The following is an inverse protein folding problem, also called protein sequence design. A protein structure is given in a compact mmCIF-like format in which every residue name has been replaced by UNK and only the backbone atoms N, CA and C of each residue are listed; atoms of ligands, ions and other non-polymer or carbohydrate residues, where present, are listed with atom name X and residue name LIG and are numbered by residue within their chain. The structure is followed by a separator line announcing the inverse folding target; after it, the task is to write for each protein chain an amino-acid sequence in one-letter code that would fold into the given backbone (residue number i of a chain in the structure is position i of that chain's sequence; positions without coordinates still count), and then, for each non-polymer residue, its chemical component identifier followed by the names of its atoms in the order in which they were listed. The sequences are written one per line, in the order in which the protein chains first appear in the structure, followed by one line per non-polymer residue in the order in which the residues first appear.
data_IF_646708050980
#
_entry.id   IF_646708050980
#
_cell.length_a   1.000
_cell.length_b   1.000
_cell.length_c   1.000
_cell.angle_alpha   90.00
_cell.angle_beta   90.00
_cell.angle_gamma   90.00
#
_symmetry.space_group_name_H-M   'P 1'
#
loop_
_entity.id
_entity.type
_entity.pdbx_description
1 polymer ?
#
# COMPACT_ATOMS: atom_id res chain seq x y z
N UNK A 1 -42.57 24.38 -43.32
CA UNK A 1 -41.15 23.50 -43.68
C UNK A 1 -40.23 24.27 -42.89
N UNK A 2 -39.34 23.98 -42.48
CA UNK A 2 -37.76 23.76 -41.78
C UNK A 2 -37.41 23.03 -40.22
N UNK A 3 -36.65 22.25 -40.90
CA UNK A 3 -35.96 20.80 -39.63
C UNK A 3 -35.33 21.47 -38.31
N UNK A 4 -35.69 21.45 -37.35
CA UNK A 4 -34.29 21.39 -36.40
C UNK A 4 -34.46 19.75 -35.40
N UNK A 5 -33.74 18.98 -35.77
CA UNK A 5 -33.17 17.52 -34.79
C UNK A 5 -32.36 18.21 -33.66
N UNK A 6 -33.23 18.95 -32.34
CA UNK A 6 -32.10 18.71 -30.76
C UNK A 6 -31.69 17.42 -30.91
N UNK A 7 -30.50 17.28 -31.11
CA UNK A 7 -29.54 15.69 -30.64
C UNK A 7 -29.17 16.10 -29.42
N UNK A 8 -30.09 15.49 -28.76
CA UNK A 8 -30.14 15.47 -26.86
C UNK A 8 -29.47 13.28 -26.79
N UNK A 9 -27.84 14.10 -27.13
CA UNK A 9 -27.12 13.09 -26.98
C UNK A 9 -26.95 13.11 -25.03
N UNK A 10 -27.35 11.66 -24.66
CA UNK A 10 -27.09 11.37 -23.32
C UNK A 10 -25.09 11.82 -22.89
N UNK A 11 -24.81 12.83 -21.76
CA UNK A 11 -23.63 12.97 -21.68
C UNK A 11 -22.94 11.75 -21.55
N UNK A 12 -21.50 11.60 -22.15
CA UNK A 12 -20.86 10.52 -22.28
C UNK A 12 -20.54 9.47 -20.36
N UNK A 13 -20.31 8.18 -20.65
CA UNK A 13 -20.45 7.84 -19.03
C UNK A 13 -21.78 7.25 -18.67
N UNK A 14 -22.87 6.60 -19.49
CA UNK A 14 -23.57 5.93 -19.14
C UNK A 14 -23.31 4.92 -17.89
N UNK A 15 -24.40 4.60 -16.92
CA UNK A 15 -24.39 3.66 -15.80
C UNK A 15 -24.05 2.63 -16.44
N UNK A 16 -23.55 1.69 -17.14
CA UNK A 16 -23.60 0.59 -17.68
C UNK A 16 -23.35 -0.04 -16.79
N UNK A 17 -24.70 -1.51 -16.30
CA UNK A 17 -23.83 -2.33 -15.53
C UNK A 17 -22.83 -3.47 -15.86
N UNK A 18 -21.89 -3.21 -15.70
CA UNK A 18 -20.72 -3.76 -15.92
C UNK A 18 -20.83 -5.63 -16.59
N UNK A 19 -21.16 -5.65 -18.05
CA UNK A 19 -21.46 -6.08 -18.90
C UNK A 19 -20.18 -7.08 -19.52
N UNK A 20 -19.16 -6.31 -19.18
CA UNK A 20 -18.00 -7.22 -20.07
C UNK A 20 -17.72 -8.37 -19.88
N UNK A 21 -17.85 -9.49 -20.57
CA UNK A 21 -16.95 -10.78 -20.73
C UNK A 21 -15.60 -10.54 -20.28
N UNK A 22 -15.24 -11.72 -19.61
CA UNK A 22 -13.79 -11.38 -19.39
C UNK A 22 -13.06 -11.76 -20.84
N UNK A 23 -12.41 -11.44 -21.04
CA UNK A 23 -11.94 -11.08 -22.80
C UNK A 23 -11.09 -12.21 -22.72
N UNK A 24 -11.48 -12.39 -24.03
CA UNK A 24 -11.25 -14.28 -24.72
C UNK A 24 -9.77 -14.57 -23.87
N UNK A 25 -9.65 -15.97 -23.70
CA UNK A 25 -7.99 -16.64 -23.65
C UNK A 25 -7.43 -16.09 -24.82
N UNK A 26 -6.14 -15.54 -24.54
CA UNK A 26 -5.40 -15.37 -25.77
C UNK A 26 -4.36 -16.74 -26.26
N UNK A 27 -4.35 -16.62 -27.44
CA UNK A 27 -3.87 -17.96 -28.24
C UNK A 27 -2.68 -19.22 -27.56
N UNK A 28 -3.15 -19.72 -26.27
CA UNK A 28 -1.90 -20.64 -25.64
C UNK A 28 -2.19 -20.36 -24.66
N UNK A 29 -3.14 -19.43 -23.77
CA UNK A 29 -3.41 -19.24 -22.38
C UNK A 29 -4.45 -20.74 -21.99
N UNK A 30 -3.34 -21.65 -20.91
CA UNK A 30 -4.67 -22.86 -20.36
C UNK A 30 -5.29 -21.92 -19.06
N UNK A 31 -6.80 -21.38 -19.10
CA UNK A 31 -7.12 -21.40 -18.03
C UNK A 31 -6.52 -19.78 -17.08
N UNK A 32 -6.40 -18.76 -17.86
CA UNK A 32 -6.14 -17.38 -16.90
C UNK A 32 -7.05 -17.09 -15.83
N UNK A 33 -6.37 -17.26 -14.93
CA UNK A 33 -7.12 -16.75 -13.24
C UNK A 33 -7.55 -15.45 -13.39
N UNK A 34 -8.76 -15.16 -13.86
CA UNK A 34 -9.51 -13.57 -14.10
C UNK A 34 -10.15 -13.11 -12.66
N UNK A 35 -9.75 -13.75 -11.74
CA UNK A 35 -10.11 -13.27 -10.24
C UNK A 35 -10.05 -11.95 -9.93
N UNK A 36 -8.54 -11.15 -10.38
CA UNK A 36 -8.76 -10.42 -9.66
C UNK A 36 -9.71 -8.55 -10.74
N UNK A 37 -9.56 -9.55 -11.94
CA UNK A 37 -10.83 -8.17 -12.74
C UNK A 37 -11.83 -8.76 -12.46
N UNK A 38 -12.26 -9.88 -12.19
CA UNK A 38 -13.28 -9.91 -11.67
C UNK A 38 -13.94 -9.14 -10.21
N UNK A 39 -13.14 -8.76 -9.27
CA UNK A 39 -13.05 -8.06 -8.17
C UNK A 39 -12.90 -6.60 -8.43
N UNK A 40 -12.12 -6.16 -9.43
CA UNK A 40 -11.94 -4.79 -10.45
C UNK A 40 -13.41 -3.96 -10.88
N UNK A 41 -14.14 -5.05 -11.67
CA UNK A 41 -15.19 -4.97 -12.42
C UNK A 41 -16.46 -4.77 -11.16
N UNK A 42 -16.60 -5.81 -10.38
CA UNK A 42 -17.09 -5.71 -9.05
C UNK A 42 -17.14 -4.28 -8.20
N UNK A 43 -16.11 -3.81 -7.56
CA UNK A 43 -16.01 -2.71 -7.08
C UNK A 43 -16.75 -1.45 -7.72
N UNK A 44 -16.48 -0.73 -6.65
CA UNK A 44 -16.72 0.58 -6.73
C UNK A 44 -16.15 1.64 -7.73
N UNK A 45 -16.81 2.68 -8.49
CA UNK A 45 -15.90 3.60 -9.18
C UNK A 45 -14.94 4.16 -8.44
N UNK A 46 -14.59 4.46 -7.60
CA UNK A 46 -13.74 5.18 -6.31
C UNK A 46 -12.54 4.41 -6.53
N UNK A 47 -13.32 3.17 -6.22
CA UNK A 47 -11.81 1.92 -5.60
C UNK A 47 -11.30 1.43 -6.94
N UNK A 48 -12.26 1.63 -8.34
CA UNK A 48 -11.50 0.94 -9.49
C UNK A 48 -10.29 2.18 -10.10
N UNK A 49 -10.58 3.60 -9.21
CA UNK A 49 -9.98 4.81 -9.47
C UNK A 49 -8.43 4.73 -8.87
N UNK A 50 -8.51 4.32 -7.81
CA UNK A 50 -7.48 3.90 -6.72
C UNK A 50 -6.85 2.84 -7.34
N UNK A 51 -7.46 1.80 -7.88
CA UNK A 51 -6.53 1.01 -8.50
C UNK A 51 -5.74 1.07 -9.69
N UNK A 52 -6.19 1.92 -10.61
CA UNK A 52 -5.76 2.25 -12.12
C UNK A 52 -4.52 3.55 -11.05
N UNK A 53 -5.19 4.42 -10.47
CA UNK A 53 -3.61 5.39 -9.88
C UNK A 53 -2.78 4.65 -9.21
N UNK A 54 -3.04 3.93 -8.31
CA UNK A 54 -1.91 3.11 -7.59
C UNK A 54 -0.93 2.50 -8.87
N UNK A 55 -1.30 1.49 -10.29
CA UNK A 55 -0.79 0.53 -10.99
C UNK A 55 -0.39 1.75 -12.03
N UNK A 56 -0.29 3.05 -12.01
CA UNK A 56 0.23 4.27 -12.38
C UNK A 56 1.13 4.52 -11.68
N UNK A 57 1.10 4.98 -10.30
CA UNK A 57 2.03 5.68 -9.35
C UNK A 57 2.98 4.28 -9.46
N UNK A 58 3.14 3.65 -9.14
CA UNK A 58 4.14 2.23 -9.11
C UNK A 58 4.98 2.22 -9.92
N UNK A 59 4.38 2.35 -11.67
CA UNK A 59 5.18 2.15 -12.95
C UNK A 59 5.40 3.83 -13.44
N UNK A 60 5.09 4.86 -13.11
CA UNK A 60 5.09 6.14 -13.40
C UNK A 60 6.91 6.45 -12.57
N UNK A 61 7.99 6.90 -13.55
CA UNK A 61 8.89 7.36 -13.60
C UNK A 61 9.12 8.53 -13.57
N UNK A 62 9.24 9.82 -12.69
CA UNK A 62 9.23 10.85 -12.36
C UNK A 62 10.68 11.12 -13.04
N UNK A 63 11.36 10.52 -13.78
CA UNK A 63 13.03 10.72 -14.30
C UNK A 63 12.57 10.30 -16.04
N UNK A 64 11.26 9.74 -16.45
CA UNK A 64 10.83 9.50 -17.60
C UNK A 64 10.36 10.64 -18.26
N UNK A 65 9.63 11.54 -17.67
CA UNK A 65 9.01 12.44 -18.48
C UNK A 65 7.04 11.97 -18.94
N UNK A 66 7.20 10.93 -18.76
CA UNK A 66 6.07 10.18 -19.17
C UNK A 66 4.97 10.39 -18.74
N UNK A 67 3.47 10.80 -19.71
CA UNK A 67 2.52 11.55 -18.68
C UNK A 67 1.52 10.11 -17.97
N UNK A 68 0.99 10.74 -17.31
CA UNK A 68 0.44 9.98 -16.06
C UNK A 68 -0.89 9.33 -17.04
N UNK A 69 -0.58 8.64 -17.89
CA UNK A 69 -1.77 7.59 -18.16
C UNK A 69 -2.12 6.24 -17.84
N UNK A 70 -3.38 6.19 -17.69
CA UNK A 70 -3.97 4.92 -17.09
C UNK A 70 -3.78 3.91 -18.48
N UNK A 71 -3.70 2.85 -17.80
CA UNK A 71 -3.19 1.52 -18.34
C UNK A 71 -5.16 1.51 -18.32
N UNK A 72 -5.37 0.78 -19.63
CA UNK A 72 -6.97 0.39 -20.40
C UNK A 72 -7.66 -0.39 -19.56
N UNK A 73 -8.99 -0.13 -19.18
CA UNK A 73 -9.49 -1.19 -18.22
C UNK A 73 -9.28 -3.00 -18.70
N UNK A 74 -9.41 -3.54 -19.52
CA UNK A 74 -9.15 -4.54 -20.17
C UNK A 74 -8.00 -4.97 -19.87
N UNK A 75 -6.82 -4.78 -19.54
CA UNK A 75 -5.60 -4.64 -19.33
C UNK A 75 -5.16 -4.88 -18.12
N UNK A 76 -5.92 -4.60 -16.77
CA UNK A 76 -5.83 -4.89 -15.09
C UNK A 76 -5.36 -5.86 -14.64
N UNK A 77 -5.78 -7.03 -15.33
CA UNK A 77 -5.64 -8.03 -15.05
C UNK A 77 -3.44 -8.63 -15.32
N UNK A 78 -3.52 -8.05 -16.65
CA UNK A 78 -2.03 -8.26 -16.82
C UNK A 78 -1.34 -7.44 -16.29
N UNK A 79 -1.67 -5.98 -16.13
CA UNK A 79 -0.63 -5.51 -14.92
C UNK A 79 -0.41 -6.02 -13.28
N UNK A 80 -1.87 -6.75 -13.00
CA UNK A 80 -1.46 -7.06 -12.00
C UNK A 80 -0.98 -8.55 -11.40
N UNK A 81 -0.97 -9.21 -12.88
CA UNK A 81 -0.19 -10.44 -13.06
C UNK A 81 1.31 -10.34 -13.19
N UNK A 82 1.80 -9.06 -13.87
CA UNK A 82 3.27 -9.09 -14.36
C UNK A 82 3.48 -8.06 -13.16
N UNK A 83 2.91 -7.62 -12.26
CA UNK A 83 3.13 -6.12 -11.16
C UNK A 83 4.05 -6.95 -10.10
N UNK A 84 5.12 -6.41 -9.66
CA UNK A 84 5.87 -6.66 -8.15
C UNK A 84 5.27 -7.51 -7.32
N UNK A 85 5.29 -8.36 -6.30
CA UNK A 85 4.40 -8.89 -5.29
C UNK A 85 3.77 -7.46 -4.56
N UNK A 86 4.93 -6.34 -4.12
CA UNK A 86 4.37 -5.55 -3.01
C UNK A 86 3.51 -4.75 -4.03
N UNK A 87 3.27 -4.38 -5.38
CA UNK A 87 2.16 -4.05 -6.11
C UNK A 87 0.95 -4.81 -5.65
N UNK A 88 1.04 -6.17 -5.72
CA UNK A 88 0.45 -6.99 -5.96
C UNK A 88 -0.59 -6.94 -4.19
N UNK A 89 0.11 -7.04 -3.61
CA UNK A 89 -0.37 -6.65 -1.58
C UNK A 89 -1.01 -5.39 -1.95
N UNK A 90 -0.63 -4.30 -2.75
CA UNK A 90 -1.09 -2.89 -2.26
C UNK A 90 -2.71 -2.79 -3.14
N UNK A 91 -2.84 -3.40 -4.71
CA UNK A 91 -3.85 -3.81 -5.05
C UNK A 91 -4.81 -4.66 -4.53
N UNK A 92 -4.58 -6.22 -3.79
CA UNK A 92 -5.21 -6.63 -2.88
C UNK A 92 -5.73 -5.68 -1.75
N UNK A 93 -5.08 -5.12 -1.03
CA UNK A 93 -5.42 -4.12 0.16
C UNK A 93 -6.61 -3.14 -0.69
N UNK A 94 -5.99 -2.84 -1.96
CA UNK A 94 -6.93 -1.84 -2.12
C UNK A 94 -8.86 -2.42 -1.93
N UNK A 95 -8.38 -3.34 -2.80
CA UNK A 95 -9.49 -4.16 -3.41
C UNK A 95 -10.79 -4.67 -2.48
N UNK A 96 -9.96 -5.26 -0.95
CA UNK A 96 -10.16 -5.97 -0.25
C UNK A 96 -11.21 -5.13 0.89
N UNK A 97 -10.49 -4.23 1.26
CA UNK A 97 -10.90 -3.23 1.85
C UNK A 97 -11.63 -2.00 1.25
N UNK A 98 -12.23 -2.27 0.20
CA UNK A 98 -12.98 -1.08 -0.12
C UNK A 98 -11.98 0.14 -0.62
N UNK A 99 -10.88 0.28 -0.11
CA UNK A 99 -9.81 1.57 -0.11
C UNK A 99 -10.06 2.68 -1.78
N UNK A 100 -10.68 4.07 -1.68
CA UNK A 100 -10.75 4.85 -2.42
C UNK A 100 -9.28 5.38 -2.54
N UNK A 101 -8.32 5.06 -1.90
CA UNK A 101 -7.26 6.19 -2.26
C UNK A 101 -5.83 4.69 -2.68
N UNK A 102 -5.46 5.46 -3.91
CA UNK A 102 -4.44 5.01 -4.44
C UNK A 102 -3.01 5.04 -3.44
N UNK A 103 -1.93 3.84 -3.57
CA UNK A 103 -0.96 4.01 -2.62
C UNK A 103 0.44 4.14 -3.69
N UNK A 104 1.03 4.89 -3.81
CA UNK A 104 2.05 5.60 -3.93
C UNK A 104 3.36 4.36 -4.08
N UNK A 105 3.64 3.54 -2.95
CA UNK A 105 4.23 2.67 -3.09
C UNK A 105 4.58 2.04 -2.15
N UNK A 106 5.53 0.70 -1.37
CA UNK A 106 5.30 0.03 -0.46
C UNK A 106 5.42 0.55 0.82
N UNK A 107 6.13 1.43 0.93
CA UNK A 107 5.76 2.24 2.48
C UNK A 107 4.05 3.04 2.72
N UNK A 108 3.96 3.86 1.33
CA UNK A 108 2.85 4.38 1.47
C UNK A 108 1.41 3.03 1.61
N UNK A 109 1.53 2.07 1.27
CA UNK A 109 0.83 0.61 1.51
C UNK A 109 0.95 0.35 2.69
N UNK A 110 2.11 -0.16 3.74
CA UNK A 110 2.62 -0.42 5.11
C UNK A 110 1.87 0.93 6.04
N UNK A 111 2.04 1.70 5.75
CA UNK A 111 1.21 2.74 6.68
C UNK A 111 -0.06 2.85 6.12
N UNK A 112 -0.88 2.41 4.94
CA UNK A 112 -2.19 2.73 5.28
C UNK A 112 -2.91 1.22 5.87
N UNK A 113 -2.42 0.13 5.62
CA UNK A 113 -2.83 -1.19 6.42
C UNK A 113 -2.26 -1.34 7.83
N UNK A 114 -1.25 -0.19 8.37
CA UNK A 114 -1.01 -0.68 9.66
C UNK A 114 -2.03 0.29 10.67
N UNK A 115 -2.32 1.76 9.78
CA UNK A 115 -3.57 2.21 10.66
C UNK A 115 -4.88 1.72 10.20
N UNK A 116 -5.04 1.10 9.59
CA UNK A 116 -6.51 -0.13 8.83
C UNK A 116 -6.46 -0.95 9.55
N UNK A 117 -5.39 -1.64 10.21
CA UNK A 117 -5.92 -2.70 11.16
C UNK A 117 -5.68 -1.86 12.71
N UNK A 118 -5.39 -0.78 12.54
CA UNK A 118 -5.61 -0.20 14.18
C UNK A 118 -6.62 0.11 14.14
N UNK A 119 -7.39 0.50 13.13
CA UNK A 119 -8.92 1.50 13.42
C UNK A 119 -9.88 0.21 13.74
N UNK A 120 -9.50 -1.29 13.26
CA UNK A 120 -10.44 -2.42 13.81
C UNK A 120 -9.83 -2.80 15.03
N UNK A 121 -8.97 -3.09 15.40
CA UNK A 121 -8.42 -3.38 16.79
C UNK A 121 -8.39 -3.03 18.07
N UNK A 122 -9.63 -2.74 18.70
CA UNK A 122 -9.55 -1.80 19.72
C UNK A 122 -9.31 -2.20 20.97
N UNK A 123 -8.66 -3.44 21.04
CA UNK A 123 -7.79 -4.24 22.31
C UNK A 123 -7.06 -5.08 22.08
N UNK A 124 -7.14 -6.06 21.08
CA UNK A 124 -6.05 -6.92 20.65
C UNK A 124 -4.51 -6.69 21.48
N UNK A 125 -3.90 -7.47 22.17
CA UNK A 125 -2.38 -7.52 22.33
C UNK A 125 -1.86 -7.41 21.21
N UNK A 126 -1.02 -6.85 20.70
CA UNK A 126 -0.44 -7.20 19.43
C UNK A 126 0.91 -8.22 19.11
N UNK A 127 0.54 -8.76 18.50
CA UNK A 127 1.14 -10.52 18.56
C UNK A 127 2.51 -10.25 17.65
N UNK A 128 3.66 -10.56 18.40
CA UNK A 128 5.09 -10.16 17.91
C UNK A 128 5.23 -11.16 16.89
N UNK A 129 5.67 -11.10 15.59
CA UNK A 129 6.56 -12.05 14.60
C UNK A 129 7.61 -12.82 15.23
N UNK A 130 7.71 -13.97 14.68
CA UNK A 130 8.51 -14.99 15.13
C UNK A 130 10.10 -14.02 14.79
N UNK A 131 11.25 -14.92 14.96
CA UNK A 131 12.34 -14.13 14.12
C UNK A 131 12.82 -14.50 12.66
N UNK A 132 12.23 -15.12 12.85
CA UNK A 132 12.20 -16.06 10.86
C UNK A 132 11.44 -14.60 10.56
N UNK A 133 10.09 -14.73 10.39
CA UNK A 133 9.55 -13.57 10.00
C UNK A 133 9.74 -12.43 9.75
N UNK A 134 10.05 -11.90 11.08
CA UNK A 134 10.77 -10.45 10.91
C UNK A 134 12.19 -10.56 10.37
N UNK A 135 12.41 -11.64 10.09
CA UNK A 135 14.09 -11.31 9.45
C UNK A 135 12.93 -11.42 7.80
N UNK A 136 12.73 -11.78 7.21
CA UNK A 136 11.72 -12.61 5.88
C UNK A 136 11.02 -10.83 5.22
N UNK A 137 10.35 -10.61 6.76
CA UNK A 137 9.74 -9.02 5.85
C UNK A 137 10.46 -8.00 6.23
N UNK A 138 11.72 -8.11 6.97
CA UNK A 138 13.07 -7.00 7.08
C UNK A 138 13.69 -7.15 5.55
N UNK A 139 14.11 -8.51 5.04
CA UNK A 139 14.80 -8.63 4.05
C UNK A 139 14.15 -7.93 2.70
N UNK A 140 12.20 -7.83 2.36
CA UNK A 140 11.15 -7.70 1.50
C UNK A 140 11.24 -6.15 1.64
N UNK A 141 11.58 -5.27 3.07
CA UNK A 141 10.83 -4.36 2.96
C UNK A 141 11.70 -2.83 2.18
N UNK A 142 11.36 -2.35 1.88
CA UNK A 142 12.12 -1.00 1.40
C UNK A 142 13.22 -0.44 2.25
N UNK A 143 14.35 0.02 1.30
CA UNK A 143 15.85 -0.39 1.78
C UNK A 143 16.01 1.16 2.87
N UNK A 144 15.22 1.99 2.73
CA UNK A 144 14.99 3.14 3.54
C UNK A 144 14.23 2.79 4.87
N UNK A 145 13.54 1.75 5.10
CA UNK A 145 12.91 0.81 6.49
C UNK A 145 13.50 0.08 6.55
N UNK A 146 14.70 -0.38 6.16
CA UNK A 146 15.72 -1.40 6.74
C UNK A 146 16.87 -0.65 6.86
N UNK A 147 17.08 0.47 6.83
CA UNK A 147 17.93 1.71 7.39
C UNK A 147 17.24 2.28 8.96
N UNK A 148 15.76 2.35 8.74
CA UNK A 148 15.73 2.74 10.13
C UNK A 148 15.28 1.77 11.19
N UNK A 149 15.20 0.33 10.76
CA UNK A 149 15.39 -0.41 11.45
C UNK A 149 16.66 -0.67 12.17
N UNK A 150 17.08 -0.98 11.74
CA UNK A 150 19.00 -1.12 12.27
C UNK A 150 19.23 0.44 12.87
N UNK A 151 19.42 1.58 12.49
CA UNK A 151 19.15 2.81 13.30
C UNK A 151 18.52 2.52 14.81
N UNK A 152 17.40 2.48 14.83
CA UNK A 152 16.28 1.54 15.54
C UNK A 152 16.95 1.05 16.98
N UNK A 153 17.51 -0.06 16.59
CA UNK A 153 18.70 -1.12 17.45
C UNK A 153 19.80 -0.28 18.19
N UNK A 154 20.34 0.37 16.96
CA UNK A 154 21.75 1.67 17.59
C UNK A 154 20.89 2.65 18.61
N UNK A 155 20.24 3.15 18.09
CA UNK A 155 19.47 4.05 18.99
C UNK A 155 18.87 3.98 20.87
N UNK A 156 18.27 2.52 20.66
CA UNK A 156 17.75 2.08 21.76
C UNK A 156 18.70 1.31 22.84
N UNK A 157 19.50 0.82 22.21
CA UNK A 157 21.06 0.29 23.11
C UNK A 157 21.82 1.74 23.37
N UNK A 158 22.05 2.72 22.32
CA UNK A 158 22.61 4.12 22.95
C UNK A 158 21.96 4.42 23.86
N UNK A 159 20.35 4.67 24.20
CA UNK A 159 19.42 4.94 25.05
C UNK A 159 19.61 4.27 26.76
N UNK A 160 20.18 3.06 26.54
CA UNK A 160 20.42 2.38 27.76
C UNK A 160 21.98 2.21 27.98
N UNK A 161 22.86 3.38 27.64
CA UNK A 161 24.26 3.31 28.16
C UNK A 161 24.79 2.39 27.41
N UNK A 162 24.19 2.04 26.11
CA UNK A 162 25.30 0.43 25.77
C UNK A 162 25.81 1.43 24.42
N UNK A 163 26.94 0.74 23.43
CA UNK A 163 27.36 1.71 22.50
C UNK A 163 26.53 1.60 21.41
N UNK A 164 26.58 2.77 20.71
CA UNK A 164 25.46 2.76 19.38
C UNK A 164 25.96 2.59 18.18
N UNK A 165 25.64 1.02 18.01
CA UNK A 165 26.03 0.18 17.05
C UNK A 165 25.17 -0.40 16.39
N UNK A 166 25.11 -0.11 15.17
CA UNK A 166 24.05 -0.80 14.17
C UNK A 166 24.46 -2.25 14.16
N UNK A 167 23.33 -3.18 13.79
CA UNK A 167 24.16 -5.11 13.64
C UNK A 167 23.97 -4.74 12.09
N UNK A 168 24.28 -5.54 11.87
CA UNK A 168 24.87 -5.82 10.62
C UNK A 168 23.61 -6.73 10.15
N UNK A 169 23.34 -6.38 8.71
CA UNK A 169 22.00 -6.96 7.97
C UNK A 169 21.69 -8.84 8.37
N UNK A 170 22.99 -9.37 7.79
CA UNK A 170 22.61 -10.68 8.29
C UNK A 170 22.34 -11.15 9.71
N UNK A 171 23.09 -10.29 10.53
CA UNK A 171 22.77 -10.35 11.76
C UNK A 171 21.46 -10.03 12.54
N UNK A 172 20.39 -9.60 11.47
CA UNK A 172 19.16 -8.82 11.89
C UNK A 172 18.23 -10.00 12.63
N UNK A 173 18.11 -11.18 12.32
CA UNK A 173 17.45 -12.23 12.75
C UNK A 173 17.97 -12.37 14.25
N UNK A 174 19.28 -12.65 14.19
CA UNK A 174 19.77 -13.13 16.24
C UNK A 174 19.99 -12.34 16.77
N UNK A 175 19.83 -10.77 16.48
CA UNK A 175 19.79 -9.51 17.10
C UNK A 175 18.32 -9.37 17.53
N UNK A 176 17.30 -9.61 16.70
CA UNK A 176 15.80 -9.37 16.75
C UNK A 176 15.15 -10.65 18.39
N UNK A 177 16.31 -12.13 18.01
CA UNK A 177 15.82 -12.84 18.52
C UNK A 177 16.16 -12.67 20.18
N UNK A 178 16.99 -11.84 20.48
CA UNK A 178 17.62 -11.61 21.76
C UNK A 178 17.12 -10.15 22.17
N UNK A 179 16.52 -9.62 21.15
CA UNK A 179 15.91 -8.27 21.79
C UNK A 179 14.56 -8.16 22.86
N UNK A 180 14.88 -8.00 24.14
CA UNK A 180 13.53 -7.39 24.98
C UNK A 180 12.48 -6.89 24.31
N UNK A 181 11.08 -7.66 24.78
CA UNK A 181 9.92 -7.67 24.19
C UNK A 181 9.66 -6.27 23.94
N UNK A 182 10.44 -4.88 24.49
CA UNK A 182 9.96 -3.52 24.29
C UNK A 182 10.74 -3.17 22.85
N UNK A 183 12.04 -3.97 22.34
CA UNK A 183 12.84 -3.02 20.97
C UNK A 183 12.20 -3.83 20.19
N UNK A 184 11.83 -5.32 20.47
CA UNK A 184 10.52 -6.19 19.13
C UNK A 184 9.30 -5.08 19.09
N UNK A 185 8.91 -4.03 19.94
CA UNK A 185 7.97 -3.89 19.68
C UNK A 185 7.62 -2.57 18.51
N UNK A 186 8.85 -1.87 18.98
CA UNK A 186 9.63 -0.54 18.45
C UNK A 186 10.07 -1.07 16.58
N UNK A 187 10.72 -2.31 16.87
CA UNK A 187 11.28 -3.10 15.37
C UNK A 187 10.21 -3.28 14.58
N UNK A 188 9.13 -3.44 15.22
CA UNK A 188 7.50 -4.39 14.48
C UNK A 188 7.22 -3.06 14.05
N UNK A 189 6.67 -1.99 14.62
CA UNK A 189 6.73 -0.57 14.71
C UNK A 189 6.78 -0.01 13.26
N UNK A 190 8.45 0.13 13.51
CA UNK A 190 8.92 0.71 12.10
C UNK A 190 8.54 -0.58 10.73
N UNK A 191 8.46 -1.40 10.83
CA UNK A 191 8.61 -2.13 10.07
C UNK A 191 7.29 -2.36 9.57
N UNK A 192 6.36 -2.40 10.69
CA UNK A 192 4.84 -2.70 10.13
C UNK A 192 3.91 -1.31 9.77
N UNK A 193 4.47 -0.19 9.73
CA UNK A 193 4.21 0.82 9.02
C UNK A 193 4.74 1.31 8.19
N UNK A 194 5.72 0.89 7.70
CA UNK A 194 7.28 1.61 6.84
C UNK A 194 7.66 2.77 7.10
N UNK A 195 8.07 3.21 8.42
CA UNK A 195 8.20 4.01 8.89
C UNK A 195 9.89 4.63 8.36
N UNK A 196 10.39 5.56 7.85
CA UNK A 196 11.58 5.99 7.45
C UNK A 196 12.36 6.32 8.47
N UNK A 197 11.70 7.12 9.56
CA UNK A 197 11.93 7.04 11.26
C UNK A 197 12.52 6.43 12.01
N UNK A 198 14.14 6.47 12.49
CA UNK A 198 14.03 4.95 13.66
C UNK A 198 13.43 5.32 14.97
N UNK A 199 13.36 4.86 15.68
CA UNK A 199 12.33 5.25 17.14
C UNK A 199 13.74 4.58 18.07
N UNK A 200 13.31 5.56 18.94
CA UNK A 200 13.97 5.10 20.39
C UNK A 200 13.15 4.79 21.74
N UNK A 201 12.16 5.31 22.00
CA UNK A 201 11.46 5.02 22.82
C UNK A 201 9.73 4.78 22.46
N UNK A 202 8.85 4.07 22.98
CA UNK A 202 7.30 3.67 22.88
C UNK A 202 6.55 5.16 22.67
N UNK A 203 7.41 6.45 23.54
CA UNK A 203 6.70 7.69 23.27
C UNK A 203 7.00 7.95 21.72
N UNK A 204 8.19 7.66 21.25
CA UNK A 204 8.48 8.07 19.71
C UNK A 204 7.56 7.41 18.51
N UNK A 205 6.64 6.50 19.65
CA UNK A 205 6.09 5.65 18.34
C UNK A 205 4.54 6.21 18.60
N UNK A 206 4.06 6.48 19.42
CA UNK A 206 2.95 7.61 19.67
C UNK A 206 3.05 8.99 19.34
N UNK A 207 4.42 9.58 18.92
CA UNK A 207 3.99 11.11 18.43
C UNK A 207 4.27 10.78 17.20
N UNK A 208 4.64 9.67 16.24
CA UNK A 208 4.30 9.01 14.96
C UNK A 208 3.13 9.08 14.33
N UNK A 209 2.70 8.26 15.35
CA UNK A 209 1.61 7.33 14.99
C UNK A 209 0.11 8.83 14.91
N UNK A 210 0.72 9.58 15.80
CA UNK A 210 -0.73 11.13 15.99
C UNK A 210 -0.44 11.81 14.72
N UNK A 211 0.95 11.94 14.08
CA UNK A 211 1.60 12.72 13.37
C UNK A 211 0.85 11.73 11.61
N UNK A 212 1.36 10.68 11.74
CA UNK A 212 0.88 10.07 10.33
C UNK A 212 -0.83 9.95 9.99
N UNK A 213 -1.33 9.23 11.24
CA UNK A 213 -2.70 9.21 11.26
C UNK A 213 -3.06 10.80 10.82
N UNK A 214 -2.83 11.80 11.22
CA UNK A 214 -3.26 13.50 10.74
C UNK A 214 -2.86 13.44 9.44
N UNK A 215 -1.62 13.14 8.87
CA UNK A 215 -1.02 13.11 7.57
C UNK A 215 -2.19 12.34 6.22
N UNK A 216 -2.28 11.19 7.23
CA UNK A 216 -3.20 10.14 5.99
C UNK A 216 -4.59 10.81 5.94
N UNK A 217 -5.19 10.88 7.33
CA UNK A 217 -6.56 11.37 7.35
C UNK A 217 -6.96 12.53 6.45
N UNK A 218 -5.96 13.93 6.59
CA UNK A 218 -5.79 14.91 5.04
C UNK A 218 -5.79 14.21 4.13
N UNK A 219 -4.54 13.70 3.87
CA UNK A 219 -4.47 13.03 2.44
C UNK A 219 -5.91 12.26 2.03
N UNK A 220 -6.26 11.20 2.59
CA UNK A 220 -7.73 11.01 1.98
C UNK A 220 -8.63 12.13 1.73
N UNK A 221 -8.65 13.25 2.94
CA UNK A 221 -9.73 13.90 2.60
C UNK A 221 -9.67 14.90 1.34
N UNK A 222 -8.49 15.41 1.13
CA UNK A 222 -8.25 15.95 -0.10
C UNK A 222 -8.25 15.25 -1.38
N UNK A 223 -8.14 14.10 -1.28
CA UNK A 223 -8.86 12.94 -2.57
C UNK A 223 -9.57 12.87 -3.01
N UNK A 224 -10.81 12.95 -1.84
CA UNK A 224 -12.10 12.84 -1.39
C UNK A 224 -12.57 13.64 -1.87
N UNK A 225 -12.15 14.82 -2.03
CA UNK A 225 -13.02 16.49 -2.22
C UNK A 225 -11.96 16.75 -3.29
N UNK A 226 -11.46 16.38 -4.34
CA UNK A 226 -10.98 16.51 -5.01
C UNK A 226 -11.48 15.78 -6.27
N UNK A 227 -11.86 14.52 -6.27
CA UNK A 227 -13.14 13.36 -6.53
C UNK A 227 -14.51 14.15 -6.74
N UNK A 228 -14.99 15.07 -6.80
CA UNK A 228 -16.12 15.41 -6.35
C UNK A 228 -17.20 15.14 -7.81
N UNK A 229 -17.54 13.36 -8.20
CA UNK A 229 -18.25 13.27 -8.89
C UNK A 229 -18.14 14.03 -10.70
N UNK A 230 -16.92 13.53 -11.36
CA UNK A 230 -17.75 13.93 -12.75
C UNK A 230 -18.13 12.91 -13.36
#
# INVERSE_FOLDING_TARGET
MSSRADSTSPPPYSFEPSSFPPPPPRAGDVARNWSFQAKFEAAKEPVRQAILDTITAWTFSETSGESWDFIPRQDVQDAYDAAAVDLRKALDFIIENKYAVYLRDDMDRRRHEYFHRMDGQESSPRVLPSPQAFADDFDTAHVEVQIAVLRTFALWKSSRGGKHVRPLHEHVRGEYERAPIELKTLLEWVLASGSVNPVRHSRDVRNFEKLEKSHLQRSIMIRTSVQPFL
#
